data_IF_089010388794
#
_entry.id   IF_089010388794
#
_cell.length_a   1.000
_cell.length_b   1.000
_cell.length_c   1.000
_cell.angle_alpha   90.00
_cell.angle_beta   90.00
_cell.angle_gamma   90.00
#
_symmetry.space_group_name_H-M   'P 1'
#
loop_
_entity.id
_entity.type
_entity.pdbx_description
1 polymer ?
#
# COMPACT_ATOMS: atom_id res chain seq x y z
N UNK A 1 2.00 2.80 -4.52
CA UNK A 1 3.37 2.33 -5.11
C UNK A 1 3.14 2.35 -6.30
N UNK A 2 2.06 2.20 -7.48
CA UNK A 2 2.11 2.17 -8.58
C UNK A 2 2.01 3.41 -9.24
N UNK A 3 1.15 4.37 -8.73
CA UNK A 3 1.27 5.82 -9.23
C UNK A 3 2.46 6.68 -8.73
N UNK A 4 3.55 6.00 -7.99
CA UNK A 4 4.68 6.72 -7.94
C UNK A 4 5.43 6.24 -9.26
N UNK A 5 5.27 4.81 -9.50
CA UNK A 5 5.94 4.06 -10.74
C UNK A 5 5.85 4.95 -12.25
N UNK A 6 4.73 5.50 -12.06
CA UNK A 6 4.13 6.51 -13.18
C UNK A 6 5.00 7.72 -12.96
N UNK A 7 4.83 8.13 -12.18
CA UNK A 7 5.84 9.85 -11.58
C UNK A 7 6.52 9.77 -11.31
N UNK A 8 7.62 8.17 -11.89
CA UNK A 8 9.45 8.66 -11.33
C UNK A 8 9.91 8.75 -10.12
N UNK A 9 9.15 8.48 -8.75
CA UNK A 9 9.19 8.88 -7.83
C UNK A 9 9.09 7.56 -6.68
N UNK A 10 9.56 8.09 -5.71
CA UNK A 10 9.43 7.27 -4.71
C UNK A 10 8.30 7.17 -3.68
N UNK A 11 7.30 5.85 -3.95
CA UNK A 11 6.30 5.62 -3.08
C UNK A 11 6.58 4.62 -1.85
N UNK A 12 6.04 4.46 -1.35
CA UNK A 12 6.09 3.71 0.24
C UNK A 12 4.64 3.49 0.53
N UNK A 13 4.46 1.83 1.00
CA UNK A 13 3.51 1.07 1.95
C UNK A 13 3.85 0.40 2.88
N UNK A 14 3.91 1.20 3.94
CA UNK A 14 4.23 0.34 5.02
C UNK A 14 3.30 -0.82 6.11
N UNK A 15 3.61 -1.49 6.55
CA UNK A 15 3.64 -2.15 6.99
C UNK A 15 2.04 -1.95 7.81
N UNK A 16 0.84 -3.31 7.16
CA UNK A 16 -0.11 -2.71 7.93
C UNK A 16 -0.73 -1.67 9.63
N UNK A 17 -1.05 -0.99 9.66
CA UNK A 17 -1.06 -0.23 11.24
C UNK A 17 0.20 0.67 11.55
N UNK A 18 0.96 0.73 10.43
CA UNK A 18 2.31 1.34 11.08
C UNK A 18 2.09 2.66 11.00
N UNK A 19 1.41 3.41 10.14
CA UNK A 19 0.69 4.92 10.44
C UNK A 19 -0.48 4.83 10.54
N UNK A 20 -1.36 5.83 11.37
CA UNK A 20 -2.66 5.90 11.80
C UNK A 20 -3.59 5.65 10.73
N UNK A 21 -4.67 5.64 10.56
CA UNK A 21 -5.87 5.68 9.57
C UNK A 21 -7.13 6.64 9.86
N UNK A 22 -6.94 7.08 11.26
CA UNK A 22 -7.50 8.20 11.62
C UNK A 22 -8.18 9.40 10.65
N UNK A 23 -9.33 9.63 10.48
CA UNK A 23 -9.44 10.71 9.08
C UNK A 23 -9.56 10.24 8.32
N UNK A 24 -9.20 9.42 7.45
CA UNK A 24 -9.00 8.88 6.35
C UNK A 24 -10.48 7.93 6.00
N UNK A 25 -10.99 8.23 4.97
CA UNK A 25 -12.25 7.80 4.74
C UNK A 25 -12.11 6.09 4.23
N UNK A 26 -12.97 5.30 4.42
CA UNK A 26 -12.70 3.92 4.36
C UNK A 26 -12.71 3.48 2.98
N UNK A 27 -12.11 2.80 2.19
CA UNK A 27 -12.39 2.03 0.66
C UNK A 27 -12.96 0.30 1.56
N UNK A 28 -11.43 0.02 1.83
CA UNK A 28 -11.58 -1.85 2.00
C UNK A 28 -10.68 -1.49 3.75
N UNK A 29 -11.60 -1.37 4.94
CA UNK A 29 -11.07 -1.31 6.06
C UNK A 29 -9.61 -2.28 6.70
N UNK A 30 -9.51 -3.68 5.84
CA UNK A 30 -8.69 -4.25 6.31
C UNK A 30 -7.31 -4.44 5.44
N UNK A 31 -7.79 -3.33 4.42
CA UNK A 31 -6.61 -3.23 3.40
C UNK A 31 -5.95 -1.80 3.09
N UNK A 32 -6.18 -0.97 3.37
CA UNK A 32 -6.44 0.30 3.91
C UNK A 32 -5.23 0.74 4.34
N UNK A 33 -3.97 1.27 3.63
CA UNK A 33 -2.72 1.94 4.41
C UNK A 33 -3.04 3.07 3.96
N UNK A 34 -1.89 4.11 4.91
CA UNK A 34 -1.41 5.03 4.50
C UNK A 34 0.12 5.21 4.29
N UNK A 35 0.46 5.75 3.37
CA UNK A 35 1.68 5.86 3.03
C UNK A 35 2.08 7.00 2.43
N UNK A 36 3.25 7.26 1.76
CA UNK A 36 3.90 8.47 1.99
C UNK A 36 4.42 8.60 -0.10
N UNK A 37 4.32 9.44 -0.80
CA UNK A 37 5.37 9.64 -1.69
C UNK A 37 6.66 11.36 -1.21
N UNK A 38 7.53 10.41 -1.88
CA UNK A 38 8.99 11.38 -2.02
C UNK A 38 9.69 11.48 -3.37
N UNK A 39 10.60 11.90 -2.92
CA UNK A 39 11.36 12.26 -4.50
C UNK A 39 12.63 11.58 -4.35
N UNK A 40 13.13 10.96 -3.12
CA UNK A 40 14.45 10.13 -2.41
C UNK A 40 13.73 9.32 -1.54
N UNK A 41 14.96 8.11 -1.26
CA UNK A 41 14.82 7.55 0.21
C UNK A 41 14.98 7.64 0.98
N UNK A 42 16.05 8.56 1.04
CA UNK A 42 16.09 9.59 2.28
C UNK A 42 14.75 10.34 2.65
N UNK A 43 13.99 11.50 1.84
CA UNK A 43 13.13 11.96 2.35
C UNK A 43 11.64 10.59 3.03
N UNK A 44 12.28 9.45 2.54
CA UNK A 44 10.54 8.80 2.61
C UNK A 44 11.04 8.15 3.88
N UNK A 45 12.46 7.71 4.40
CA UNK A 45 12.60 7.42 6.07
C UNK A 45 12.04 8.86 6.47
N UNK A 46 12.46 9.78 6.40
CA UNK A 46 12.38 11.04 7.51
C UNK A 46 10.58 10.71 7.67
N UNK A 47 9.91 11.44 6.51
CA UNK A 47 8.42 11.01 6.53
C UNK A 47 7.50 9.91 7.08
N UNK A 48 7.97 8.54 7.00
CA UNK A 48 7.45 7.29 7.05
C UNK A 48 8.02 7.56 8.64
N UNK A 49 9.12 8.09 9.16
CA UNK A 49 9.64 8.46 11.14
C UNK A 49 8.38 9.56 11.47
N UNK A 50 8.23 10.11 10.74
CA UNK A 50 7.39 11.29 11.22
C UNK A 50 5.54 11.09 11.51
N UNK A 51 5.65 10.14 10.61
CA UNK A 51 4.16 9.48 10.52
C UNK A 51 3.61 8.49 11.22
N UNK A 52 5.23 7.53 11.81
CA UNK A 52 4.56 5.90 11.98
C UNK A 52 4.09 6.21 13.67
N UNK A 53 4.00 5.46 14.41
CA UNK A 53 3.53 4.89 15.81
C UNK A 53 2.06 5.15 16.49
N UNK A 54 1.69 5.02 17.51
CA UNK A 54 0.85 4.21 17.83
C UNK A 54 -0.45 5.79 17.82
N UNK A 55 -1.12 5.63 17.69
CA UNK A 55 -2.77 6.75 17.55
C UNK A 55 -3.65 6.38 18.43
N UNK A 56 -4.08 6.70 19.53
CA UNK A 56 -5.13 5.96 20.36
C UNK A 56 -6.55 6.16 19.57
N UNK A 57 -6.52 6.98 18.87
CA UNK A 57 -7.74 7.02 17.99
C UNK A 57 -7.98 6.52 16.61
N UNK A 58 -6.77 5.29 16.58
CA UNK A 58 -7.00 4.76 15.55
C UNK A 58 -6.72 3.17 16.25
N UNK A 59 -7.59 2.56 16.61
CA UNK A 59 -7.30 1.26 17.85
C UNK A 59 -6.20 -0.03 16.81
N UNK A 60 -6.06 0.26 15.83
CA UNK A 60 -5.44 -0.99 14.74
C UNK A 60 -4.04 -0.25 14.52
N UNK A 61 -3.91 1.17 15.25
CA UNK A 61 -2.41 1.36 14.97
C UNK A 61 -1.72 0.58 15.93
N UNK A 62 -0.15 0.10 15.63
CA UNK A 62 0.88 0.02 15.98
C UNK A 62 1.75 0.20 17.20
N UNK A 63 1.35 -0.58 17.93
CA UNK A 63 2.22 -0.15 19.55
C UNK A 63 4.11 -0.47 19.45
N UNK A 64 4.32 -1.20 18.19
CA UNK A 64 5.71 -1.09 18.40
C UNK A 64 6.44 0.35 18.65
N UNK A 65 7.59 0.52 18.58
CA UNK A 65 8.32 1.30 18.80
C UNK A 65 8.61 1.69 17.24
N UNK A 66 8.98 3.00 17.22
CA UNK A 66 9.24 4.19 16.01
C UNK A 66 10.95 3.36 15.70
N UNK A 67 11.38 3.08 15.08
CA UNK A 67 13.34 3.27 14.32
C UNK A 67 13.32 4.49 13.53
N UNK A 68 14.84 4.82 14.24
CA UNK A 68 15.46 5.84 13.51
C UNK A 68 15.58 5.16 11.72
N UNK A 69 14.79 4.99 11.09
CA UNK A 69 15.20 4.57 9.59
C UNK A 69 16.43 5.41 8.64
N UNK A 70 16.51 6.60 9.00
CA UNK A 70 17.72 7.32 8.39
C UNK A 70 19.24 6.48 8.98
N UNK A 71 19.20 6.45 10.47
CA UNK A 71 20.79 5.17 10.72
C UNK A 71 20.83 3.91 10.12
N UNK A 72 19.79 3.12 9.32
CA UNK A 72 20.49 2.40 8.65
C UNK A 72 20.48 2.07 6.98
N UNK A 73 20.10 3.57 6.68
CA UNK A 73 20.04 3.96 4.96
C UNK A 73 21.44 3.94 4.29
N UNK A 74 22.53 3.36 5.34
CA UNK A 74 24.01 3.33 4.83
C UNK A 74 24.65 1.84 5.20
N UNK A 75 23.68 1.32 5.74
CA UNK A 75 24.11 -0.02 6.14
C UNK A 75 24.92 -0.84 4.90
N UNK A 76 25.99 -1.71 5.32
CA UNK A 76 26.26 -2.78 4.56
C UNK A 76 25.12 -4.05 4.34
N UNK A 77 24.91 -4.15 3.04
CA UNK A 77 23.76 -4.97 2.86
C UNK A 77 24.62 -6.42 2.46
N UNK A 78 25.85 -6.47 3.04
CA UNK A 78 26.49 -7.58 2.31
C UNK A 78 25.68 -8.86 3.47
N UNK A 79 25.49 -10.16 2.94
CA UNK A 79 24.98 -11.19 3.25
C UNK A 79 23.57 -10.90 3.53
N UNK A 80 22.49 -9.74 3.26
CA UNK A 80 21.06 -9.71 2.42
C UNK A 80 20.77 -10.62 1.72
N UNK A 81 19.50 -11.49 2.39
CA UNK A 81 19.00 -12.40 1.40
C UNK A 81 18.16 -11.69 0.68
N UNK A 82 18.18 -11.65 -0.60
CA UNK A 82 16.69 -11.30 -1.47
C UNK A 82 16.23 -12.35 -2.51
N UNK A 83 14.93 -12.58 -2.47
CA UNK A 83 14.04 -13.25 -3.34
C UNK A 83 13.49 -12.57 -4.59
N UNK A 84 13.83 -13.34 -5.54
CA UNK A 84 13.38 -12.77 -6.87
C UNK A 84 12.45 -13.57 -7.22
N UNK A 85 11.22 -13.42 -7.38
CA UNK A 85 10.34 -14.37 -7.96
C UNK A 85 9.66 -14.20 -8.82
N UNK A 86 10.53 -15.58 -9.60
CA UNK A 86 10.65 -15.77 -11.04
C UNK A 86 9.37 -15.93 -11.31
N UNK A 87 8.55 -16.33 -11.00
CA UNK A 87 7.08 -16.24 -11.48
C UNK A 87 6.18 -15.31 -11.76
N UNK A 88 6.87 -13.81 -11.88
CA UNK A 88 6.24 -12.63 -11.68
C UNK A 88 7.38 -11.92 -12.79
N UNK A 89 8.68 -11.91 -12.68
CA UNK A 89 9.59 -11.20 -13.50
C UNK A 89 9.56 -12.36 -14.93
N UNK A 90 9.39 -13.07 -15.02
CA UNK A 90 9.26 -13.52 -16.32
C UNK A 90 8.25 -13.08 -16.84
N UNK A 91 6.93 -12.49 -16.09
CA UNK A 91 6.05 -11.71 -16.94
C UNK A 91 6.34 -10.27 -17.67
N UNK A 92 7.23 -9.92 -17.40
CA UNK A 92 7.76 -8.52 -18.01
C UNK A 92 7.96 -8.77 -19.17
N UNK A 93 7.13 -8.26 -20.14
CA UNK A 93 6.88 -7.94 -21.47
C UNK A 93 7.62 -6.48 -21.84
N UNK A 94 7.72 -5.58 -21.43
CA UNK A 94 8.67 -4.65 -22.14
C UNK A 94 10.21 -4.40 -21.92
N UNK A 95 11.00 -4.56 -22.40
CA UNK A 95 12.56 -4.86 -22.52
C UNK A 95 13.19 -3.91 -22.08
N UNK A 96 12.81 -2.69 -21.53
CA UNK A 96 13.59 -1.19 -21.26
C UNK A 96 13.27 -2.03 -19.44
N UNK A 97 11.92 -1.92 -18.99
CA UNK A 97 11.90 -2.32 -17.71
C UNK A 97 12.52 -4.03 -17.24
N UNK A 98 12.68 -4.73 -18.13
CA UNK A 98 13.27 -5.87 -18.00
C UNK A 98 15.10 -5.72 -17.74
N UNK A 99 15.67 -4.78 -19.09
CA UNK A 99 16.66 -4.50 -18.95
C UNK A 99 16.76 -3.71 -17.26
N UNK A 100 16.35 -2.86 -17.07
CA UNK A 100 16.48 -2.01 -15.62
C UNK A 100 16.50 -2.89 -14.66
N UNK A 101 15.20 -3.99 -14.55
CA UNK A 101 14.92 -4.90 -13.60
C UNK A 101 16.68 -5.67 -13.32
N UNK A 102 16.91 -6.08 -14.21
CA UNK A 102 18.17 -7.20 -14.17
C UNK A 102 19.26 -6.27 -14.11
N UNK A 103 19.33 -4.88 -14.04
CA UNK A 103 20.13 -4.12 -13.51
C UNK A 103 20.87 -4.10 -12.35
N UNK A 104 19.07 -3.62 -11.71
CA UNK A 104 18.89 -3.59 -9.83
C UNK A 104 19.69 -4.80 -9.29
N UNK A 105 18.60 -6.15 -9.90
CA UNK A 105 19.42 -7.71 -9.75
C UNK A 105 21.13 -7.94 -9.29
N UNK A 106 21.35 -7.28 -10.17
CA UNK A 106 22.83 -7.17 -10.70
C UNK A 106 23.22 -6.61 -9.26
N UNK A 107 23.05 -5.26 -9.41
CA UNK A 107 23.56 -4.29 -8.41
C UNK A 107 23.33 -4.61 -7.00
N UNK A 108 22.55 -5.23 -6.48
CA UNK A 108 22.19 -6.26 -4.86
C UNK A 108 23.48 -6.89 -5.54
N UNK A 109 23.54 -8.21 -6.00
CA UNK A 109 24.90 -8.93 -6.04
C UNK A 109 26.06 -8.08 -6.21
N UNK A 110 26.71 -7.02 -6.51
CA UNK A 110 27.77 -6.54 -6.85
C UNK A 110 28.05 -5.73 -5.41
N UNK A 111 26.76 -5.63 -5.16
CA UNK A 111 27.10 -5.31 -3.47
C UNK A 111 27.12 -6.21 -2.26
N UNK A 112 27.28 -7.37 -2.42
CA UNK A 112 27.52 -8.80 -1.70
C UNK A 112 26.56 -9.27 -1.05
N UNK A 113 24.79 -8.84 -1.69
CA UNK A 113 23.68 -9.83 -1.19
C UNK A 113 23.70 -10.89 -1.88
N UNK A 114 22.95 -11.75 -1.09
CA UNK A 114 22.51 -12.92 -1.82
C UNK A 114 21.24 -12.93 -2.17
N UNK A 115 21.66 -12.85 -3.47
CA UNK A 115 19.82 -13.19 -4.73
C UNK A 115 19.98 -14.66 -4.84
N UNK A 116 18.44 -14.61 -4.87
CA UNK A 116 17.95 -16.22 -4.96
C UNK A 116 16.38 -16.39 -5.88
N UNK A 117 16.83 -17.22 -6.78
CA UNK A 117 15.20 -16.98 -7.67
C UNK A 117 14.26 -17.72 -6.78
N UNK A 118 13.30 -17.45 -6.39
CA UNK A 118 11.30 -18.19 -5.99
C UNK A 118 10.85 -18.47 -7.08
N UNK A 119 10.28 -19.52 -7.15
CA UNK A 119 8.73 -19.73 -7.57
C UNK A 119 8.13 -19.84 -6.51
N UNK A 120 6.57 -19.18 -6.94
CA UNK A 120 5.66 -19.15 -6.31
C UNK A 120 4.45 -20.24 -7.37
N UNK A 121 3.50 -20.73 -6.64
CA UNK A 121 3.13 -21.99 -7.43
C UNK A 121 1.80 -20.67 -8.60
N UNK A 122 2.05 -20.97 -9.66
CA UNK A 122 1.05 -20.03 -10.80
C UNK A 122 -0.49 -19.85 -10.06
N UNK A 123 -1.05 -21.11 -9.91
CA UNK A 123 -2.43 -20.25 -9.56
C UNK A 123 -2.68 -19.95 -8.50
N UNK A 124 -1.64 -19.47 -7.53
CA UNK A 124 -1.62 -18.52 -6.03
C UNK A 124 -1.17 -17.77 -6.89
N UNK A 125 -0.01 -17.11 -7.50
CA UNK A 125 0.16 -16.16 -7.91
C UNK A 125 -1.26 -15.22 -8.91
N UNK A 126 -2.19 -15.84 -9.86
CA UNK A 126 -3.02 -15.54 -10.52
C UNK A 126 -3.90 -15.61 -9.79
N UNK A 127 -4.44 -15.89 -8.53
CA UNK A 127 -5.56 -15.77 -7.48
C UNK A 127 -5.14 -14.38 -6.75
N UNK A 128 -4.17 -13.95 -6.56
CA UNK A 128 -3.97 -12.61 -6.11
C UNK A 128 -5.20 -11.37 -6.53
N UNK A 129 -4.55 -10.81 -7.53
CA UNK A 129 -5.56 -9.97 -7.70
C UNK A 129 -7.20 -10.27 -8.17
N UNK A 130 -7.74 -11.53 -8.37
CA UNK A 130 -9.33 -12.07 -8.18
C UNK A 130 -9.77 -11.47 -6.89
N UNK A 131 -8.86 -12.41 -5.85
CA UNK A 131 -9.36 -12.72 -4.51
C UNK A 131 -9.05 -10.82 -3.74
N UNK A 132 -7.85 -9.91 -4.11
CA UNK A 132 -8.05 -8.65 -3.50
C UNK A 132 -9.41 -7.61 -3.70
N UNK A 133 -9.46 -7.69 -5.84
CA UNK A 133 -10.94 -7.38 -5.66
C UNK A 133 -12.12 -7.74 -5.18
N UNK A 134 -12.33 -9.40 -5.27
CA UNK A 134 -13.72 -9.56 -4.38
C UNK A 134 -13.81 -9.31 -2.78
N UNK A 135 -12.64 -9.00 -2.04
CA UNK A 135 -12.35 -8.61 -1.16
C UNK A 135 -12.72 -6.74 -0.77
N UNK A 136 -11.66 -6.22 -1.70
CA UNK A 136 -11.90 -4.38 -1.59
C UNK A 136 -13.13 -3.99 -2.05
N UNK A 137 -13.87 -4.67 -3.04
CA UNK A 137 -15.04 -4.26 -3.44
C UNK A 137 -16.12 -4.67 -2.40
N UNK A 138 -16.25 -5.92 -1.91
CA UNK A 138 -17.07 -6.07 -0.76
C UNK A 138 -17.24 -5.24 0.39
N UNK A 139 -15.51 -4.70 1.07
CA UNK A 139 -15.46 -3.95 2.05
C UNK A 139 -15.81 -2.37 1.72
N UNK A 140 -15.29 -2.17 0.75
CA UNK A 140 -16.17 -0.84 -0.09
C UNK A 140 -17.54 -0.64 -0.16
N UNK A 141 -17.95 -1.95 -0.63
CA UNK A 141 -19.95 -1.47 -0.87
C UNK A 141 -20.55 -1.17 0.58
N UNK A 142 -20.12 -1.91 1.47
CA UNK A 142 -20.02 -1.98 3.00
C UNK A 142 -19.76 -0.65 3.74
N UNK A 143 -18.56 -0.06 3.25
CA UNK A 143 -17.95 1.60 4.10
C UNK A 143 -18.60 2.43 3.31
N UNK A 144 -19.17 2.41 1.61
CA UNK A 144 -19.71 3.71 1.47
C UNK A 144 -21.46 3.67 1.40
N UNK A 145 -21.73 2.48 1.89
CA UNK A 145 -22.89 2.59 2.48
C UNK A 145 -23.40 3.22 3.40
N UNK A 146 -22.34 4.00 4.30
CA UNK A 146 -22.50 5.02 5.65
C UNK A 146 -22.67 6.32 4.47
N UNK A 147 -22.30 6.72 3.19
CA UNK A 147 -22.32 7.50 2.58
C UNK A 147 -23.77 7.95 2.28
N UNK A 148 -24.86 8.03 3.03
CA UNK A 148 -26.16 8.41 2.61
C UNK A 148 -26.75 9.44 2.98
N UNK A 149 -26.27 10.40 3.48
CA UNK A 149 -26.61 11.89 3.92
C UNK A 149 -27.23 11.91 5.20
N UNK A 150 -27.11 11.12 5.95
CA UNK A 150 -27.68 11.02 7.53
C UNK A 150 -26.63 11.42 8.48
N UNK A 151 -25.15 10.57 8.34
CA UNK A 151 -24.32 10.78 9.03
C UNK A 151 -22.83 11.40 8.58
N UNK A 152 -22.81 10.96 7.06
CA UNK A 152 -21.85 11.25 6.23
C UNK A 152 -22.51 11.13 5.03
N UNK A 153 -21.81 12.11 4.23
CA UNK A 153 -22.15 12.28 2.70
C UNK A 153 -23.14 13.51 2.53
N UNK A 154 -23.25 13.87 1.22
CA UNK A 154 -24.08 15.25 1.34
C UNK A 154 -25.74 14.84 1.54
N UNK A 155 -25.78 15.80 2.31
CA UNK A 155 -27.56 15.37 2.71
C UNK A 155 -28.81 16.32 1.93
N UNK A 156 -29.37 15.12 1.17
CA UNK A 156 -30.88 15.87 0.16
C UNK A 156 -31.85 16.04 1.13
N UNK A 157 -32.89 16.55 0.59
CA UNK A 157 -34.24 16.52 1.62
C UNK A 157 -34.95 15.72 0.94
N UNK A 158 -35.82 14.91 2.39
CA UNK A 158 -36.85 13.59 2.25
C UNK A 158 -37.59 14.39 3.28
N UNK A 159 -38.72 13.82 2.86
CA UNK A 159 -40.16 13.58 4.49
C UNK A 159 -40.02 12.22 5.30
N UNK A 160 -39.05 11.26 4.83
CA UNK A 160 -38.58 10.45 5.67
C UNK A 160 -37.17 10.21 5.51
N UNK A 161 -36.57 9.67 6.66
CA UNK A 161 -35.34 9.20 6.77
C UNK A 161 -34.50 8.13 5.34
N UNK A 162 -35.86 6.96 5.00
CA UNK A 162 -35.65 6.35 3.29
C UNK A 162 -35.67 7.38 2.59
N UNK A 163 -36.51 8.15 2.21
CA UNK A 163 -36.29 9.51 1.10
C UNK A 163 -35.15 10.38 1.28
N UNK A 164 -34.57 10.76 2.48
CA UNK A 164 -33.27 11.39 2.54
C UNK A 164 -31.87 10.18 1.81
N UNK A 165 -31.86 9.44 2.32
CA UNK A 165 -31.03 8.23 2.20
C UNK A 165 -30.93 7.68 0.67
N UNK A 166 -32.45 7.97 0.22
CA UNK A 166 -32.53 7.31 -1.74
C UNK A 166 -32.11 8.73 -2.58
N UNK A 167 -32.69 10.01 -1.85
CA UNK A 167 -31.99 11.51 -2.57
C UNK A 167 -30.77 11.70 -2.70
N UNK A 168 -30.21 11.52 -1.42
CA UNK A 168 -28.53 11.78 -1.08
C UNK A 168 -27.55 10.66 -2.14
N UNK A 169 -28.19 9.40 -2.37
CA UNK A 169 -27.46 8.65 -3.32
C UNK A 169 -27.88 8.54 -4.92
N UNK A 170 -28.62 9.29 -5.00
CA UNK A 170 -28.86 9.36 -6.91
C UNK A 170 -28.81 10.44 -6.81
N UNK A 171 -28.24 11.68 -6.32
CA UNK A 171 -27.68 12.84 -6.76
C UNK A 171 -26.55 12.44 -6.96
#
# INVERSE_FOLDING_TARGET
RKPAGFCGIVGFKPTWGRISRFGVIPYASSLDHVGAFTRNVRDMAIVTEALAGRDDRDMTSSNRPVPHYLKDLNSDIKGIKIAVLKTVSDEIRNEDIKNNFAHVVNTFKQLGAIVEEVEIPNHLARAILPTYTIIADSEATSNHSCLDGIKYGDRQPGNSTDEVMINSRTD
#
